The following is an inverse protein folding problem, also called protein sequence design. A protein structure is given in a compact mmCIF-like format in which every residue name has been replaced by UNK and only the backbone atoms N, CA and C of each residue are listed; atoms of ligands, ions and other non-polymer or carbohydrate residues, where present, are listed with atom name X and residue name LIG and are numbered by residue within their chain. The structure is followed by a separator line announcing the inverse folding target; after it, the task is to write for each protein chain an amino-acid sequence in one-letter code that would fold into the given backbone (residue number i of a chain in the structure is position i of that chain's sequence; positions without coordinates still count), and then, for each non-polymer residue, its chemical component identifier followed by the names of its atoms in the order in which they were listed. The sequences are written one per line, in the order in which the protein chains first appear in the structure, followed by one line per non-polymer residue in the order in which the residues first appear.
data_IF_437361827951
#
_entry.id   IF_437361827951
#
_cell.length_a   1.000
_cell.length_b   1.000
_cell.length_c   1.000
_cell.angle_alpha   90.00
_cell.angle_beta   90.00
_cell.angle_gamma   90.00
#
_symmetry.space_group_name_H-M   'P 1'
#
loop_
_entity.id
_entity.type
_entity.pdbx_description
1 polymer ?
#
# COMPACT_ATOMS: atom_id res chain seq x y z
N UNK A 1 21.34 -6.83 -1.26
CA UNK A 1 20.01 -6.20 -0.95
C UNK A 1 19.10 -7.00 -1.12
N UNK A 2 17.87 -6.32 0.05
CA UNK A 2 16.83 -7.43 0.92
C UNK A 2 16.04 -6.74 0.60
N UNK A 3 14.50 -7.96 0.72
CA UNK A 3 13.16 -7.53 0.90
C UNK A 3 12.33 -8.16 0.90
N UNK A 4 11.08 -7.87 1.69
CA UNK A 4 10.34 -8.50 2.19
C UNK A 4 9.15 -8.45 1.38
N UNK A 5 8.20 -9.42 1.12
CA UNK A 5 7.07 -9.30 0.01
C UNK A 5 5.94 -9.85 1.33
N UNK A 6 5.61 -8.86 2.30
CA UNK A 6 3.77 -8.94 3.05
C UNK A 6 2.80 -9.48 2.24
N UNK A 7 2.41 -10.39 2.60
CA UNK A 7 1.04 -11.47 2.07
C UNK A 7 0.02 -11.58 3.12
N UNK A 8 -1.08 -11.97 3.16
CA UNK A 8 -2.02 -12.44 3.87
C UNK A 8 -3.34 -11.70 3.34
N UNK A 9 -4.53 -12.10 4.50
CA UNK A 9 -5.94 -12.12 4.29
C UNK A 9 -5.99 -10.69 4.64
N UNK A 10 -7.27 -10.10 3.93
CA UNK A 10 -8.03 -8.94 4.47
C UNK A 10 -7.92 -8.46 6.33
N UNK A 11 -7.82 -7.55 6.64
CA UNK A 11 -7.71 -7.01 7.95
C UNK A 11 -6.21 -8.00 8.97
N UNK A 12 -5.72 -8.56 8.39
CA UNK A 12 -4.52 -9.37 8.66
C UNK A 12 -3.39 -8.22 9.17
N UNK A 13 -3.40 -6.81 9.11
CA UNK A 13 -2.40 -5.77 9.79
C UNK A 13 -1.50 -5.64 8.76
N UNK A 14 -1.37 -6.24 7.36
CA UNK A 14 -0.12 -5.68 6.39
C UNK A 14 0.26 -4.73 6.94
N UNK A 15 -0.46 -3.52 6.18
CA UNK A 15 -0.12 -1.77 6.36
C UNK A 15 0.63 -1.47 7.54
N UNK A 16 -0.60 -1.96 8.84
CA UNK A 16 0.25 -1.35 9.86
C UNK A 16 1.48 -2.17 10.51
N UNK A 17 1.72 -3.45 9.80
CA UNK A 17 3.23 -4.14 9.95
C UNK A 17 4.15 -3.55 8.96
N UNK A 18 4.12 -3.17 7.84
CA UNK A 18 4.89 -2.26 6.69
C UNK A 18 5.65 -1.33 7.37
N UNK A 19 4.81 -0.12 7.66
CA UNK A 19 4.72 1.08 8.54
C UNK A 19 5.34 1.13 9.89
N UNK A 20 5.01 0.27 10.89
CA UNK A 20 6.15 -0.08 12.16
C UNK A 20 7.24 -0.90 11.60
N UNK A 21 7.60 -1.88 10.44
CA UNK A 21 8.38 -2.13 10.17
C UNK A 21 9.46 -0.60 9.62
N UNK A 22 9.11 -0.10 8.52
CA UNK A 22 9.78 1.25 8.08
C UNK A 22 10.58 1.81 8.81
N UNK A 23 9.87 2.27 10.24
CA UNK A 23 9.90 2.89 11.58
C UNK A 23 10.76 2.11 11.96
N UNK A 24 11.05 1.10 12.28
CA UNK A 24 11.55 0.33 13.14
C UNK A 24 13.46 0.21 12.66
N UNK A 25 13.45 0.35 11.18
CA UNK A 25 14.51 0.31 10.10
C UNK A 25 15.14 1.62 10.22
N UNK A 26 14.31 2.59 10.14
CA UNK A 26 15.00 4.05 10.07
C UNK A 26 15.45 4.35 11.37
N UNK A 27 14.84 3.80 12.64
CA UNK A 27 15.38 4.14 13.79
C UNK A 27 16.64 3.69 13.84
N UNK A 28 16.73 2.44 13.12
CA UNK A 28 18.40 1.37 13.43
C UNK A 28 19.00 1.79 12.03
N UNK A 29 19.25 3.23 11.42
CA UNK A 29 20.03 3.78 10.75
C UNK A 29 20.03 3.49 9.35
N UNK A 30 18.60 2.07 8.92
CA UNK A 30 18.45 1.86 8.02
C UNK A 30 17.20 2.32 6.96
N UNK A 31 17.62 3.12 5.75
CA UNK A 31 16.69 3.21 5.23
C UNK A 31 15.86 2.48 4.40
N UNK A 32 14.89 2.84 4.30
CA UNK A 32 14.09 2.11 3.49
C UNK A 32 12.74 2.34 2.67
N UNK A 33 12.15 1.82 1.88
CA UNK A 33 11.20 2.01 0.63
C UNK A 33 9.91 1.23 0.74
N UNK A 34 8.91 1.40 1.27
CA UNK A 34 7.42 1.40 1.07
C UNK A 34 6.72 1.04 -0.40
N UNK A 35 6.26 0.46 -0.98
CA UNK A 35 5.71 0.05 -2.23
C UNK A 35 4.46 -0.05 -2.10
N UNK A 36 3.30 0.24 -1.87
CA UNK A 36 2.10 0.08 -1.99
C UNK A 36 1.27 -0.60 -3.12
N UNK A 37 0.98 -2.10 -3.39
CA UNK A 37 0.77 -2.54 -4.17
C UNK A 37 -0.59 -3.15 -4.22
N UNK A 38 -1.66 -2.46 -3.30
CA UNK A 38 -2.58 -3.17 -2.76
C UNK A 38 -3.74 -2.19 -3.30
N UNK A 39 -4.98 -2.01 -4.27
CA UNK A 39 -5.39 -0.92 -4.72
C UNK A 39 -6.64 -0.84 -4.20
N UNK A 40 -6.79 -1.50 -2.97
CA UNK A 40 -8.08 -1.87 -2.65
C UNK A 40 -7.83 -1.61 -1.01
N UNK A 41 -6.47 -1.07 -0.73
CA UNK A 41 -5.66 -0.35 0.51
C UNK A 41 -6.64 0.55 1.05
N UNK A 42 -7.70 0.46 1.94
CA UNK A 42 -8.79 1.52 2.49
C UNK A 42 -8.21 2.28 3.90
N UNK A 43 -6.76 1.41 3.78
CA UNK A 43 -5.80 2.43 5.38
C UNK A 43 -4.85 3.48 4.67
N UNK A 44 -5.09 3.45 3.27
CA UNK A 44 -4.15 4.59 2.97
C UNK A 44 -4.76 5.34 1.42
N UNK A 45 -4.12 6.42 1.73
CA UNK A 45 -4.91 7.28 0.86
C UNK A 45 -3.86 8.32 -0.49
N UNK A 46 -4.33 8.17 -1.65
CA UNK A 46 -3.97 8.80 -2.87
C UNK A 46 -2.85 9.75 -2.02
N UNK A 47 -1.48 9.40 -2.58
CA UNK A 47 -0.41 10.59 -2.45
C UNK A 47 0.17 10.59 -1.15
N UNK A 48 -0.56 9.42 -0.42
CA UNK A 48 0.88 9.37 0.66
C UNK A 48 1.74 8.92 0.81
N UNK A 49 2.59 10.22 1.25
CA UNK A 49 4.37 10.25 1.27
C UNK A 49 5.10 9.45 2.19
N UNK A 50 4.65 8.38 2.67
CA UNK A 50 5.40 7.43 3.54
C UNK A 50 5.36 5.89 2.39
N UNK A 51 4.80 6.31 1.61
CA UNK A 51 4.95 4.98 0.21
C UNK A 51 6.38 5.50 -0.62
N UNK A 52 6.82 4.94 -1.16
CA UNK A 52 7.59 5.75 -2.07
C UNK A 52 7.28 5.19 -3.24
N UNK A 53 6.17 3.97 -3.39
CA UNK A 53 5.58 4.18 -5.04
C UNK A 53 4.48 3.55 -4.11
N UNK A 54 2.64 4.16 -4.86
CA UNK A 54 1.58 3.81 -4.19
C UNK A 54 0.88 3.49 -5.26
N UNK A 55 0.00 2.05 -5.89
CA UNK A 55 -0.43 1.61 -7.18
C UNK A 55 -1.92 2.80 -7.03
N UNK A 56 -1.96 3.53 -5.66
CA UNK A 56 -3.49 4.33 -5.78
C UNK A 56 -3.45 5.44 -6.58
N UNK A 57 -1.89 6.00 -6.78
CA UNK A 57 -1.71 7.65 -7.38
C UNK A 57 -1.75 6.68 -9.15
N UNK A 58 -1.63 5.56 -9.41
CA UNK A 58 -2.27 5.47 -10.97
C UNK A 58 -3.60 5.15 -11.26
N UNK A 59 -3.58 4.25 -9.73
CA UNK A 59 -5.20 4.01 -10.62
C UNK A 59 -5.68 3.60 -9.00
N UNK A 60 -6.99 3.92 -8.89
CA UNK A 60 -7.95 3.76 -7.53
C UNK A 60 -8.88 2.59 -8.17
N UNK A 61 -9.40 1.67 -7.41
CA UNK A 61 -10.54 0.73 -7.74
C UNK A 61 -11.74 1.51 -7.85
N UNK A 62 -11.94 2.84 -7.10
CA UNK A 62 -12.85 3.66 -7.46
C UNK A 62 -12.99 4.61 -8.86
N UNK A 63 -11.52 4.89 -9.37
CA UNK A 63 -11.34 5.77 -10.86
C UNK A 63 -12.00 4.31 -11.77
N UNK A 64 -11.76 3.43 -11.49
CA UNK A 64 -11.70 1.94 -12.54
C UNK A 64 -12.95 1.69 -12.86
N UNK A 65 -13.85 1.80 -11.46
CA UNK A 65 -15.34 0.99 -11.46
C UNK A 65 -16.24 2.42 -12.38
N UNK A 66 -15.60 3.54 -12.03
CA UNK A 66 -16.54 5.08 -12.86
C UNK A 66 -15.83 4.93 -13.83
N UNK A 67 -15.33 4.35 -14.53
CA UNK A 67 -14.67 4.67 -15.74
C UNK A 67 -15.05 3.44 -16.50
N UNK A 68 -15.21 2.40 -16.02
CA UNK A 68 -16.21 0.89 -16.92
C UNK A 68 -17.05 0.69 -16.45
N UNK A 69 -17.92 1.29 -16.09
CA UNK A 69 -19.78 1.41 -15.04
C UNK A 69 -19.80 -0.01 -14.54
N UNK A 70 -18.75 -0.44 -13.57
CA UNK A 70 -18.35 -1.90 -13.44
C UNK A 70 -19.03 -1.68 -11.85
N UNK A 71 -20.02 -2.76 -11.61
CA UNK A 71 -20.47 -3.07 -10.11
C UNK A 71 -19.59 -2.92 -9.22
N UNK A 72 -19.35 -3.01 -7.33
CA UNK A 72 -18.71 -3.55 -6.76
C UNK A 72 -17.98 -4.74 -6.60
N UNK A 73 -18.66 -5.86 -7.84
CA UNK A 73 -18.00 -6.60 -7.94
C UNK A 73 -17.35 -7.19 -9.32
N UNK A 74 -17.32 -6.16 -10.12
CA UNK A 74 -17.08 -6.62 -11.13
C UNK A 74 -18.36 -6.08 -12.11
#
# INVERSE_FOLDING_TARGET
MFGQLVIGPPGSGKTTYCLSMQDYLLRAGRRTAIVNLDPANETVEKGDDRFAVNILDLVSVSDIMEKLQLGPNG
#
